data_IF_288174085560
#
_entry.id   IF_288174085560
#
_cell.length_a   1.000
_cell.length_b   1.000
_cell.length_c   1.000
_cell.angle_alpha   90.00
_cell.angle_beta   90.00
_cell.angle_gamma   90.00
#
_symmetry.space_group_name_H-M   'P 1'
#
loop_
_entity.id
_entity.type
_entity.pdbx_description
1 polymer ?
#
# COMPACT_ATOMS: atom_id res chain seq x y z
N UNK A 1 2.43 11.53 -26.77
CA UNK A 1 1.94 12.23 -25.41
C UNK A 1 2.82 11.69 -24.16
N UNK A 2 3.15 12.47 -23.40
CA UNK A 2 4.30 11.65 -22.03
C UNK A 2 3.11 11.10 -21.52
N UNK A 3 2.76 9.84 -20.57
CA UNK A 3 1.87 9.63 -19.84
C UNK A 3 2.56 10.05 -18.57
N UNK A 4 1.43 9.90 -17.68
CA UNK A 4 1.99 10.30 -16.35
C UNK A 4 2.79 9.02 -15.57
N UNK A 5 4.44 9.19 -15.47
CA UNK A 5 5.10 8.19 -14.66
C UNK A 5 4.12 7.86 -13.32
N UNK A 6 3.72 8.32 -12.31
CA UNK A 6 3.87 7.94 -11.17
C UNK A 6 1.97 8.66 -10.53
N UNK A 7 1.30 7.72 -10.30
CA UNK A 7 0.64 7.77 -9.12
C UNK A 7 0.47 7.57 -7.89
N UNK A 8 0.40 8.21 -6.99
CA UNK A 8 0.35 8.47 -5.33
C UNK A 8 -0.68 8.19 -4.75
N UNK A 9 -1.64 6.38 -4.10
CA UNK A 9 -2.47 6.79 -3.62
C UNK A 9 -2.84 6.93 -2.22
N UNK A 10 -3.16 7.82 -2.03
CA UNK A 10 -3.96 8.11 -0.63
C UNK A 10 -4.98 7.55 -0.08
N UNK A 11 -5.34 6.72 0.82
CA UNK A 11 -6.14 6.17 1.45
C UNK A 11 -6.72 6.61 2.78
N UNK A 12 -8.05 6.96 3.19
CA UNK A 12 -8.00 7.23 4.25
C UNK A 12 -9.30 7.20 5.22
N UNK A 13 -9.74 6.94 6.22
CA UNK A 13 -10.84 6.72 7.24
C UNK A 13 -10.88 7.37 8.28
N UNK A 14 -11.84 8.53 8.21
CA UNK A 14 -11.88 9.27 9.61
C UNK A 14 -10.45 9.90 10.08
N UNK A 15 -9.86 10.41 9.08
CA UNK A 15 -8.56 11.39 9.10
C UNK A 15 -8.76 12.35 8.92
N UNK A 16 -9.80 13.44 9.43
CA UNK A 16 -10.24 14.73 8.93
C UNK A 16 -8.64 15.78 9.79
N UNK A 17 -7.80 15.30 11.38
CA UNK A 17 -6.73 15.80 11.72
C UNK A 17 -5.40 15.70 10.98
N UNK A 18 -5.40 14.88 10.36
CA UNK A 18 -4.12 14.26 9.79
C UNK A 18 -4.17 14.60 8.10
N UNK A 19 -5.35 14.52 7.29
CA UNK A 19 -5.16 14.43 5.73
C UNK A 19 -4.37 15.42 5.20
N UNK A 20 -5.12 16.68 5.99
CA UNK A 20 -4.62 18.22 5.06
C UNK A 20 -3.06 18.23 4.98
N UNK A 21 -2.36 18.16 6.60
CA UNK A 21 -0.98 17.86 6.64
C UNK A 21 -0.03 17.06 5.37
N UNK A 22 -0.97 15.63 5.52
CA UNK A 22 -0.35 14.77 4.89
C UNK A 22 -0.51 15.16 3.27
N UNK A 23 -1.30 15.49 2.64
CA UNK A 23 -1.40 16.03 1.70
C UNK A 23 -0.41 17.00 0.79
N UNK A 24 -0.30 18.12 1.80
CA UNK A 24 0.36 19.15 1.60
C UNK A 24 1.58 18.82 1.13
N UNK A 25 1.93 18.19 2.23
CA UNK A 25 3.40 17.49 2.34
C UNK A 25 4.02 16.57 0.99
N UNK A 26 3.12 16.06 0.77
CA UNK A 26 3.32 15.04 -0.73
C UNK A 26 2.62 15.78 -1.74
N UNK A 27 2.73 16.94 -1.26
CA UNK A 27 2.09 17.60 -2.50
C UNK A 27 3.42 18.54 -3.49
N UNK A 28 3.87 19.30 -2.06
CA UNK A 28 5.48 20.23 -2.12
C UNK A 28 6.60 19.02 -2.21
N UNK A 29 6.63 17.85 -1.91
CA UNK A 29 7.35 16.98 -2.41
C UNK A 29 7.40 16.49 -3.86
N UNK A 30 6.34 16.37 -4.45
CA UNK A 30 5.91 16.11 -5.64
C UNK A 30 6.28 16.69 -6.64
N UNK A 31 5.63 18.21 -6.30
CA UNK A 31 6.17 19.03 -7.30
C UNK A 31 7.94 19.57 -6.88
N UNK A 32 8.19 19.11 -5.74
CA UNK A 32 10.13 19.47 -6.36
C UNK A 32 10.44 18.40 -6.74
N UNK A 33 10.01 16.97 -6.83
CA UNK A 33 11.12 16.11 -7.42
C UNK A 33 10.62 15.08 -8.61
N UNK A 34 9.16 15.48 -8.68
CA UNK A 34 8.41 14.51 -9.37
C UNK A 34 7.23 15.28 -10.60
N UNK A 35 8.01 15.53 -11.88
CA UNK A 35 7.06 16.29 -12.72
C UNK A 35 6.10 15.66 -13.67
N UNK A 36 6.18 14.27 -13.65
CA UNK A 36 4.97 14.08 -13.89
C UNK A 36 3.95 12.80 -13.20
N UNK A 37 3.51 13.47 -12.04
CA UNK A 37 2.92 12.96 -10.95
C UNK A 37 1.42 12.94 -10.55
N UNK A 38 0.72 12.45 -10.30
CA UNK A 38 -0.80 12.58 -9.60
C UNK A 38 -1.16 11.96 -8.47
N UNK A 39 -2.11 12.97 -7.66
CA UNK A 39 -2.33 12.20 -6.19
C UNK A 39 -3.43 11.14 -6.60
N UNK A 40 -4.05 10.04 -6.04
CA UNK A 40 -5.44 9.69 -6.29
C UNK A 40 -5.47 9.44 -4.50
N UNK A 41 -6.52 10.07 -4.37
CA UNK A 41 -7.32 10.11 -3.18
C UNK A 41 -8.30 9.59 -2.68
N UNK A 42 -8.24 8.02 -2.30
CA UNK A 42 -9.74 7.85 -1.97
C UNK A 42 -10.29 8.13 -0.28
N UNK A 43 -11.18 8.18 -0.32
CA UNK A 43 -11.99 8.37 0.93
C UNK A 43 -12.38 7.18 0.99
N UNK A 44 -12.57 6.36 2.14
CA UNK A 44 -13.30 5.13 2.53
C UNK A 44 -14.51 4.95 3.03
N UNK A 45 -15.06 5.78 2.96
CA UNK A 45 -16.32 5.89 3.84
C UNK A 45 -16.48 7.22 5.06
N UNK A 46 -15.83 7.73 5.16
CA UNK A 46 -15.47 8.69 6.21
C UNK A 46 -16.87 9.22 6.80
N UNK A 47 -17.42 9.48 7.78
CA UNK A 47 -17.93 10.53 8.30
C UNK A 47 -17.71 11.71 9.13
N UNK A 48 -16.31 11.90 9.21
CA UNK A 48 -15.83 13.44 9.23
C UNK A 48 -15.42 14.22 8.23
N UNK A 49 -14.70 15.40 8.77
CA UNK A 49 -14.51 16.22 7.45
C UNK A 49 -13.33 15.99 6.71
N UNK A 50 -13.02 14.78 6.64
CA UNK A 50 -11.45 13.83 5.54
C UNK A 50 -12.00 14.43 4.57
N UNK A 51 -12.85 14.30 3.70
CA UNK A 51 -13.50 14.33 2.25
C UNK A 51 -13.28 15.88 2.44
N UNK A 52 -13.80 16.79 3.17
CA UNK A 52 -13.69 17.96 2.98
C UNK A 52 -12.38 18.93 2.67
N UNK A 53 -11.25 18.32 4.06
CA UNK A 53 -10.37 17.99 3.79
C UNK A 53 -8.94 18.56 2.66
N UNK A 54 -9.50 17.37 2.27
CA UNK A 54 -9.09 16.50 1.59
C UNK A 54 -8.58 17.17 -0.19
N UNK A 55 -10.33 17.85 -0.25
CA UNK A 55 -10.53 18.51 -1.55
C UNK A 55 -10.19 19.54 -1.44
N UNK A 56 -10.13 20.37 -0.22
CA UNK A 56 -9.39 21.68 -0.02
C UNK A 56 -7.21 21.76 -0.14
N UNK A 57 -7.08 20.60 0.58
CA UNK A 57 -5.74 20.63 0.27
C UNK A 57 -5.15 20.26 -1.00
N UNK A 58 -5.98 19.40 -2.37
CA UNK A 58 -5.89 18.92 -3.05
C UNK A 58 -5.85 20.20 -4.37
N UNK A 59 -6.89 21.00 -3.76
CA UNK A 59 -6.83 22.26 -4.82
C UNK A 59 -5.46 23.32 -5.91
N UNK A 60 -5.72 22.49 -6.76
CA UNK A 60 -4.77 23.38 -7.78
C UNK A 60 -3.61 22.52 -8.10
N UNK A 61 -3.65 21.40 -7.88
CA UNK A 61 -2.46 20.09 -7.70
C UNK A 61 -3.52 19.31 -9.02
N UNK A 62 -2.42 18.59 -9.88
CA UNK A 62 -2.66 17.05 -9.99
C UNK A 62 -3.18 16.02 -9.44
N UNK A 63 -5.13 15.93 -9.44
CA UNK A 63 -5.32 14.79 -8.06
C UNK A 63 -6.78 14.00 -8.85
N UNK A 64 -6.80 12.86 -8.12
CA UNK A 64 -8.60 12.08 -8.38
C UNK A 64 -8.69 12.27 -6.96
N UNK A 65 -10.45 12.81 -6.64
CA UNK A 65 -10.75 12.44 -5.68
C UNK A 65 -11.96 11.56 -5.25
N UNK A 66 -11.93 10.25 -5.19
CA UNK A 66 -12.70 8.37 -5.01
C UNK A 66 -13.51 8.76 -3.42
N UNK A 67 -14.72 8.80 -3.61
CA UNK A 67 -15.68 8.21 -2.31
C UNK A 67 -16.29 6.77 -2.34
N UNK A 68 -15.95 6.26 -1.06
CA UNK A 68 -16.86 5.14 -0.85
C UNK A 68 -18.11 5.73 -0.36
N UNK A 69 -19.19 5.32 -0.34
CA UNK A 69 -20.42 4.91 0.01
C UNK A 69 -20.39 4.70 1.71
N UNK A 70 -19.52 3.86 1.96
CA UNK A 70 -19.60 3.30 3.14
C UNK A 70 -18.04 2.58 3.77
N UNK A 71 -16.92 2.31 4.88
CA UNK A 71 -16.21 1.68 4.70
C UNK A 71 -15.96 0.31 4.99
N UNK A 72 -15.03 0.08 3.43
CA UNK A 72 -15.32 -0.77 2.37
C UNK A 72 -13.74 -1.73 2.93
N UNK A 73 -12.86 -0.92 3.82
CA UNK A 73 -11.53 -1.33 4.17
C UNK A 73 -10.44 -1.12 3.73
N UNK A 74 -9.31 -1.29 3.96
CA UNK A 74 -7.96 -0.52 3.34
C UNK A 74 -7.05 -1.51 1.94
N UNK A 75 -8.26 -2.63 1.68
CA UNK A 75 -8.37 -3.38 0.57
C UNK A 75 -9.11 -2.93 -0.45
N UNK A 76 -10.22 -2.58 -0.13
CA UNK A 76 -10.80 -1.96 -1.31
C UNK A 76 -10.46 -0.46 -1.81
N UNK A 77 -10.02 -0.01 -0.60
CA UNK A 77 -9.87 1.54 -1.12
C UNK A 77 -8.48 1.16 -1.85
N UNK A 78 -7.31 0.58 -1.42
CA UNK A 78 -6.44 0.92 -2.23
C UNK A 78 -6.49 0.09 -3.90
N UNK A 79 -7.70 -0.77 -3.87
CA UNK A 79 -8.16 -1.56 -5.08
C UNK A 79 -8.85 -0.46 -5.76
N UNK A 80 -9.48 0.62 -5.56
CA UNK A 80 -10.14 1.50 -6.20
C UNK A 80 -8.95 2.72 -6.94
N UNK A 81 -8.17 2.96 -5.71
CA UNK A 81 -7.28 3.85 -6.01
C UNK A 81 -6.34 3.24 -7.48
N UNK A 82 -6.01 1.99 -7.09
CA UNK A 82 -5.15 1.82 -8.52
C UNK A 82 -5.89 1.46 -9.52
N UNK A 83 -7.11 1.31 -9.59
CA UNK A 83 -7.68 1.17 -11.02
C UNK A 83 -8.23 2.53 -11.69
N UNK A 84 -7.59 3.28 -10.64
CA UNK A 84 -7.83 5.17 -11.10
C UNK A 84 -6.66 5.45 -11.63
N UNK A 85 -5.85 4.99 -11.14
CA UNK A 85 -4.40 5.59 -11.09
C UNK A 85 -4.03 5.34 -12.54
N UNK A 86 -3.00 6.71 -13.52
CA UNK A 86 -3.01 6.47 -14.54
C UNK A 86 -1.76 6.87 -14.85
N UNK A 87 -0.34 6.97 -13.56
CA UNK A 87 1.07 6.51 -13.74
C UNK A 87 1.64 5.31 -14.33
N UNK A 88 2.55 5.39 -14.74
CA UNK A 88 3.19 4.04 -15.48
C UNK A 88 3.72 2.74 -14.21
N UNK A 89 4.07 3.99 -12.71
CA UNK A 89 4.31 3.54 -11.81
C UNK A 89 3.11 4.12 -10.81
N UNK A 90 2.92 2.78 -9.58
CA UNK A 90 1.74 3.41 -8.64
C UNK A 90 2.68 2.81 -7.15
N UNK A 91 2.50 3.85 -6.15
CA UNK A 91 2.75 3.61 -4.75
C UNK A 91 1.47 3.96 -3.90
N UNK A 92 1.23 3.83 -2.45
CA UNK A 92 0.87 4.52 -1.68
C UNK A 92 1.23 4.59 -0.43
N UNK A 93 0.60 5.63 0.12
CA UNK A 93 1.08 5.89 1.65
C UNK A 93 -0.60 6.24 2.31
N UNK A 94 0.04 5.84 3.47
CA UNK A 94 -1.36 5.99 5.12
C UNK A 94 -1.70 7.57 5.05
N UNK A 95 -2.52 7.77 5.31
CA UNK A 95 -3.05 8.96 5.55
C UNK A 95 -3.01 9.82 7.02
N UNK A 96 -2.72 8.70 7.98
CA UNK A 96 -1.70 9.10 9.63
C UNK A 96 -0.20 9.55 9.52
N UNK A 97 0.56 10.36 8.03
CA UNK A 97 1.36 11.03 8.32
C UNK A 97 2.44 9.76 8.86
N UNK A 98 2.73 8.87 9.13
CA UNK A 98 3.54 8.01 9.69
C UNK A 98 5.39 7.74 8.17
N UNK A 99 4.73 7.92 7.23
CA UNK A 99 5.53 7.58 6.16
C UNK A 99 5.55 8.91 5.27
N UNK A 100 7.07 9.76 5.34
CA UNK A 100 7.44 10.54 4.84
C UNK A 100 7.31 10.45 2.85
N UNK A 101 6.85 11.75 2.31
CA UNK A 101 7.03 11.42 0.87
C UNK A 101 8.30 10.95 0.44
N UNK A 102 9.55 11.42 1.00
CA UNK A 102 10.74 10.96 0.48
C UNK A 102 11.23 9.36 0.84
N UNK A 103 10.38 8.49 1.16
CA UNK A 103 9.97 7.11 0.91
C UNK A 103 9.78 6.70 -0.27
N UNK A 104 8.98 8.11 -1.96
CA UNK A 104 8.89 7.81 -2.52
C UNK A 104 10.19 7.22 -3.36
N UNK A 105 11.05 8.54 -3.15
CA UNK A 105 12.27 8.55 -3.94
C UNK A 105 13.18 7.56 -3.19
N UNK A 106 13.50 7.09 -2.47
CA UNK A 106 13.75 5.98 -2.54
C UNK A 106 13.08 4.68 -2.65
N UNK A 107 12.28 4.54 -2.99
CA UNK A 107 11.45 3.19 -3.43
C UNK A 107 11.91 3.54 -5.14
N UNK A 108 11.79 4.77 -6.16
CA UNK A 108 12.20 4.97 -6.78
C UNK A 108 13.20 5.27 -7.41
N UNK A 109 14.62 5.49 -6.36
CA UNK A 109 16.26 5.17 -6.78
C UNK A 109 15.95 3.61 -6.92
N UNK A 110 15.84 2.74 -6.22
CA UNK A 110 16.12 1.20 -6.11
C UNK A 110 15.62 0.81 -7.19
N UNK A 111 13.87 1.32 -7.68
CA UNK A 111 13.52 0.56 -8.89
C UNK A 111 14.55 0.86 -10.37
N UNK A 112 14.82 1.88 -10.42
CA UNK A 112 16.14 2.18 -11.78
C UNK A 112 17.36 1.61 -11.11
N UNK A 113 17.87 1.97 -10.00
CA UNK A 113 19.17 0.70 -9.63
C UNK A 113 19.28 -0.04 -9.85
N UNK A 114 18.29 -1.42 -9.61
CA UNK A 114 18.37 -2.98 -9.52
C UNK A 114 17.32 -3.46 -10.56
N UNK A 115 16.96 -2.40 -11.15
CA UNK A 115 15.76 -3.30 -12.66
C UNK A 115 15.08 -3.65 -11.85
N UNK A 116 14.30 -3.32 -10.94
CA UNK A 116 13.10 -3.81 -10.16
C UNK A 116 12.01 -3.13 -10.75
N UNK A 117 10.68 -4.47 -10.71
CA UNK A 117 9.22 -4.12 -11.20
C UNK A 117 8.64 -3.91 -10.41
N UNK A 118 9.08 -4.50 -9.42
CA UNK A 118 8.66 -4.25 -7.29
C UNK A 118 9.62 -3.48 -6.72
N UNK A 119 9.11 -2.90 -5.80
CA UNK A 119 10.22 -2.64 -5.12
C UNK A 119 9.37 -2.36 -3.18
N UNK A 120 9.67 -3.39 -2.05
CA UNK A 120 9.03 -3.42 -0.84
C UNK A 120 9.84 -2.42 -0.39
N UNK A 121 8.92 -2.22 0.87
CA UNK A 121 9.71 -1.33 1.87
C UNK A 121 9.87 -2.01 3.26
N UNK A 122 10.99 -2.27 4.31
CA UNK A 122 10.12 -2.33 5.53
C UNK A 122 11.14 -0.65 6.06
N UNK A 123 10.52 -0.96 7.67
CA UNK A 123 10.69 -0.19 8.52
C UNK A 123 12.31 -0.06 9.29
N UNK A 124 13.14 1.34 9.14
CA UNK A 124 14.60 1.00 9.80
C UNK A 124 14.40 0.56 11.39
N UNK A 125 13.75 1.69 11.96
CA UNK A 125 13.26 1.45 13.64
C UNK A 125 11.61 1.69 13.49
N UNK A 126 10.91 0.70 13.70
CA UNK A 126 9.64 0.60 14.84
C UNK A 126 9.75 0.29 16.06
N UNK A 127 9.52 1.41 17.11
CA UNK A 127 8.97 1.13 18.63
C UNK A 127 7.94 0.17 18.68
N UNK A 128 7.91 -1.18 18.12
CA UNK A 128 7.23 -2.23 18.17
C UNK A 128 7.57 -2.74 19.44
N UNK A 129 6.78 -3.35 20.69
CA UNK A 129 6.74 -3.96 21.70
C UNK A 129 7.78 -5.43 21.23
N UNK A 130 8.01 -6.07 22.02
CA UNK A 130 8.60 -7.58 21.76
C UNK A 130 7.63 -8.39 21.08
N UNK A 131 6.62 -8.43 22.02
CA UNK A 131 5.20 -9.16 21.40
C UNK A 131 4.81 -9.16 19.55
N UNK A 132 5.25 -7.60 19.15
CA UNK A 132 4.96 -7.32 17.62
C UNK A 132 5.88 -8.07 16.66
N UNK A 133 6.95 -7.81 16.95
CA UNK A 133 8.33 -8.45 16.21
C UNK A 133 7.98 -9.83 16.32
N UNK A 134 7.79 -10.52 17.68
CA UNK A 134 7.57 -11.80 17.42
C UNK A 134 6.19 -12.67 16.84
N UNK A 135 5.52 -11.97 17.04
CA UNK A 135 4.21 -11.85 15.78
C UNK A 135 4.26 -11.73 14.06
N UNK A 136 5.17 -10.98 13.48
CA UNK A 136 5.45 -10.58 12.67
C UNK A 136 6.50 -11.54 12.01
N UNK A 137 7.43 -12.05 12.87
CA UNK A 137 8.23 -13.07 12.83
C UNK A 137 7.48 -14.10 12.41
N UNK A 138 6.27 -14.26 12.59
CA UNK A 138 4.93 -16.25 13.02
C UNK A 138 5.03 -15.48 12.13
N UNK A 139 4.19 -14.46 11.07
CA UNK A 139 3.20 -14.49 9.65
C UNK A 139 4.35 -14.34 8.81
N UNK A 140 5.60 -13.90 8.55
CA UNK A 140 6.54 -14.23 7.62
C UNK A 140 6.74 -15.87 7.87
N UNK A 141 7.24 -16.58 9.00
CA UNK A 141 7.49 -18.04 9.04
C UNK A 141 6.19 -18.72 8.41
N UNK A 142 4.89 -18.35 9.09
CA UNK A 142 4.00 -19.02 8.20
C UNK A 142 3.69 -18.68 6.73
N UNK A 143 3.97 -17.32 6.21
CA UNK A 143 3.97 -16.84 4.93
C UNK A 143 5.23 -18.00 4.06
N UNK A 144 6.20 -18.37 4.56
CA UNK A 144 7.53 -19.30 4.17
C UNK A 144 6.93 -20.73 3.90
N UNK A 145 6.43 -20.72 4.78
CA UNK A 145 5.76 -22.96 5.20
C UNK A 145 4.45 -22.66 4.13
N UNK A 146 3.98 -21.69 3.95
CA UNK A 146 1.83 -22.14 2.98
C UNK A 146 2.72 -21.43 1.47
N UNK A 147 3.58 -20.77 1.20
CA UNK A 147 3.60 -20.07 0.06
C UNK A 147 5.25 -20.28 -0.49
N UNK A 148 6.05 -20.63 0.06
CA UNK A 148 7.26 -21.11 -0.29
C UNK A 148 8.11 -19.84 -0.24
N UNK A 149 7.45 -18.72 -0.19
CA UNK A 149 8.30 -17.03 -0.22
C UNK A 149 8.94 -16.26 1.16
N UNK A 150 10.04 -15.95 0.82
CA UNK A 150 10.86 -14.85 2.04
C UNK A 150 10.00 -13.62 1.61
N UNK A 151 9.39 -13.49 2.37
CA UNK A 151 8.14 -11.79 2.42
C UNK A 151 9.35 -10.48 3.33
N UNK A 152 9.58 -9.54 2.93
CA UNK A 152 10.07 -8.78 3.45
C UNK A 152 9.24 -7.45 3.20
N UNK A 153 8.34 -7.09 3.58
CA UNK A 153 7.24 -6.01 2.86
C UNK A 153 6.64 -5.50 4.59
N UNK A 154 6.32 -4.47 5.08
CA UNK A 154 6.31 -3.70 6.64
C UNK A 154 5.33 -2.52 6.01
N UNK A 155 6.23 -1.99 4.64
CA UNK A 155 5.46 -0.52 4.65
C UNK A 155 4.98 -0.55 3.01
N UNK A 156 4.79 0.63 2.32
CA UNK A 156 4.29 0.96 1.24
C UNK A 156 5.44 0.51 0.79
N UNK A 157 5.08 0.06 -0.68
CA UNK A 157 5.58 -0.45 -1.65
C UNK A 157 5.29 0.38 -2.97
N UNK A 158 6.47 0.40 -4.30
CA UNK A 158 6.22 0.76 -5.42
C UNK A 158 6.02 -0.36 -6.20
N UNK A 159 5.36 -0.26 -7.57
CA UNK A 159 5.32 -1.07 -8.82
C UNK A 159 4.78 -0.76 -9.96
N UNK A 160 5.23 -1.35 -10.83
CA UNK A 160 4.25 -1.07 -12.39
C UNK A 160 3.39 -1.46 -12.71
N UNK A 161 2.23 -0.71 -12.81
CA UNK A 161 0.67 -0.75 -12.72
C UNK A 161 0.05 -1.88 -12.85
N UNK A 162 0.52 -2.17 -14.10
CA UNK A 162 -0.22 -3.95 -15.02
C UNK A 162 0.16 -5.19 -13.75
N UNK A 163 1.19 -4.78 -12.88
CA UNK A 163 1.30 -6.13 -12.00
C UNK A 163 0.39 -5.84 -11.13
N UNK A 164 -0.54 -5.00 -10.90
CA UNK A 164 -2.00 -4.90 -9.82
C UNK A 164 -3.30 -5.17 -10.68
N UNK A 165 -3.33 -6.20 -10.60
CA UNK A 165 -4.59 -6.84 -11.41
C UNK A 165 -5.88 -6.69 -10.25
N UNK A 166 -6.13 -6.17 -9.93
CA UNK A 166 -7.15 -5.84 -9.00
C UNK A 166 -8.61 -6.44 -9.00
N UNK A 167 -9.07 -7.20 -10.03
CA UNK A 167 -9.92 -8.37 -10.33
C UNK A 167 -9.27 -9.93 -9.43
N UNK A 168 -8.21 -10.28 -9.59
CA UNK A 168 -7.44 -11.66 -9.01
C UNK A 168 -7.13 -11.40 -7.46
N UNK A 169 -6.90 -9.97 -7.74
CA UNK A 169 -6.78 -9.61 -6.09
C UNK A 169 -7.87 -9.66 -5.18
N UNK A 170 -8.61 -10.94 -4.01
CA UNK A 170 -9.77 -11.12 -3.71
C UNK A 170 -9.71 -10.45 -2.40
N UNK A 171 -8.83 -10.07 -1.16
CA UNK A 171 -9.18 -9.46 0.03
C UNK A 171 -9.63 -7.29 -0.15
N UNK A 172 -10.57 -7.21 0.61
CA UNK A 172 -10.80 -5.86 0.72
C UNK A 172 -10.57 -5.29 1.72
N UNK A 173 -10.00 -6.47 2.56
CA UNK A 173 -9.22 -6.35 4.06
C UNK A 173 -7.51 -5.85 4.09
N UNK A 174 -7.07 -5.59 4.89
CA UNK A 174 -5.34 -5.63 5.29
C UNK A 174 -4.53 -6.72 4.75
N UNK A 175 -5.63 -7.84 4.09
CA UNK A 175 -4.50 -9.01 3.79
C UNK A 175 -3.83 -8.34 2.41
N UNK A 176 -4.75 -7.87 1.86
CA UNK A 176 -4.04 -7.11 0.29
C UNK A 176 -2.69 -7.23 0.66
N UNK A 177 -2.36 -6.34 1.86
CA UNK A 177 -0.62 -5.84 1.49
C UNK A 177 -0.18 -7.62 2.08
N UNK A 178 -0.29 -8.47 1.77
CA UNK A 178 0.24 -10.06 2.01
C UNK A 178 -0.19 -10.38 0.86
N UNK A 179 -1.41 -10.77 0.12
CA UNK A 179 -1.51 -11.36 -0.81
C UNK A 179 -0.85 -10.95 -2.47
N UNK A 180 -0.92 -9.42 -2.71
CA UNK A 180 0.01 -8.46 -3.68
C UNK A 180 1.21 -8.80 -3.62
N UNK A 181 2.12 -9.21 -2.69
CA UNK A 181 3.61 -9.46 -2.50
C UNK A 181 3.84 -10.50 -2.52
N UNK A 182 3.04 -11.53 -2.19
CA UNK A 182 2.88 -13.24 -2.33
C UNK A 182 2.93 -13.49 -3.65
N UNK A 183 2.08 -13.01 -4.47
CA UNK A 183 1.87 -13.21 -5.85
C UNK A 183 3.34 -12.79 -6.67
N UNK A 184 3.64 -11.39 -6.66
CA UNK A 184 4.81 -11.01 -7.29
C UNK A 184 5.99 -12.16 -6.49
N UNK A 185 6.39 -12.07 -5.70
CA UNK A 185 7.61 -12.90 -5.06
C UNK A 185 7.48 -14.72 -5.71
N UNK A 186 6.09 -14.89 -5.20
CA UNK A 186 5.89 -16.46 -6.49
C UNK A 186 5.89 -16.39 -7.79
N UNK A 187 5.75 -15.24 -8.09
CA UNK A 187 6.03 -15.37 -9.58
C UNK A 187 7.28 -15.06 -10.33
N UNK A 188 8.33 -14.83 -9.35
CA UNK A 188 9.74 -14.53 -9.83
C UNK A 188 9.53 -13.03 -10.06
N UNK A 189 9.01 -12.11 -9.55
CA UNK A 189 8.64 -10.71 -10.57
C UNK A 189 9.78 -10.04 -10.20
N UNK A 190 10.86 -9.45 -10.83
CA UNK A 190 12.17 -8.57 -10.77
C UNK A 190 11.70 -7.87 -9.25
N UNK A 191 12.50 -7.42 -7.77
CA UNK A 191 12.21 -6.93 -7.13
C UNK A 191 13.27 -6.98 -6.07
N UNK A 192 13.34 -5.60 -5.80
CA UNK A 192 13.78 -5.14 -4.28
C UNK A 192 13.35 -4.82 -2.95
N UNK A 193 14.12 -4.58 -2.01
CA UNK A 193 13.65 -4.29 -0.57
C UNK A 193 14.36 -2.81 -0.44
N UNK A 194 13.64 -2.21 0.09
CA UNK A 194 14.39 -0.77 1.14
C UNK A 194 14.40 -0.44 2.17
N UNK A 195 14.86 0.03 2.93
CA UNK A 195 14.20 0.38 4.15
C UNK A 195 14.40 1.72 4.55
N UNK A 196 12.90 1.84 4.79
CA UNK A 196 12.05 3.38 5.00
C UNK A 196 12.01 3.76 6.72
N UNK A 197 12.23 5.19 6.89
CA UNK A 197 11.85 5.93 7.95
C UNK A 197 10.40 5.52 8.50
N UNK A 198 10.15 5.19 9.58
CA UNK A 198 8.52 5.55 10.10
C UNK A 198 8.34 6.82 11.28
N UNK A 199 8.05 7.62 10.95
CA UNK A 199 7.63 8.84 11.89
C UNK A 199 6.70 8.01 12.85
N UNK A 200 6.60 8.62 14.19
CA UNK A 200 5.40 9.17 14.89
C UNK A 200 3.86 9.73 14.43
N UNK A 201 2.67 8.72 14.92
CA UNK A 201 1.64 8.97 13.63
C UNK A 201 1.57 10.59 14.64
N UNK A 202 0.85 11.12 13.92
CA UNK A 202 0.59 12.83 13.93
C UNK A 202 -0.38 13.04 14.77
N UNK A 203 -1.52 11.90 14.47
CA UNK A 203 -2.45 11.93 15.67
C UNK A 203 -3.21 11.10 16.03
N UNK A 204 -4.00 10.62 16.74
CA UNK A 204 -4.71 9.34 17.19
C UNK A 204 -4.44 8.14 17.52
N UNK A 205 -5.42 7.17 17.42
CA UNK A 205 -4.53 5.96 18.28
C UNK A 205 -4.39 4.97 17.08
N UNK A 206 -3.47 3.61 16.70
CA UNK A 206 -3.43 2.79 15.71
C UNK A 206 -5.22 1.82 16.27
N UNK A 207 -5.57 1.81 15.03
CA UNK A 207 -6.88 0.91 15.02
C UNK A 207 -6.48 -0.70 14.41
N UNK A 208 -5.21 -1.15 14.39
CA UNK A 208 -4.71 -2.06 13.60
C UNK A 208 -4.41 -3.44 14.23
N UNK A 209 -4.23 -3.32 16.18
CA UNK A 209 -4.06 -4.17 16.84
C UNK A 209 -4.93 -5.41 17.39
N UNK A 210 -4.98 -6.88 17.20
CA UNK A 210 -5.60 -7.70 17.73
C UNK A 210 -5.87 -8.73 17.20
N UNK A 211 -5.23 -9.47 18.29
CA UNK A 211 -5.28 -11.81 18.45
C UNK A 211 -6.31 -11.99 17.21
N UNK A 212 -7.39 -11.58 16.97
CA UNK A 212 -8.56 -11.66 16.26
C UNK A 212 -8.46 -11.71 14.76
N UNK A 213 -6.97 -10.54 14.20
CA UNK A 213 -7.18 -10.53 12.92
C UNK A 213 -5.84 -11.24 12.71
N UNK A 214 -4.88 -12.01 13.41
CA UNK A 214 -4.04 -13.08 13.27
C UNK A 214 -4.44 -14.31 13.33
N UNK A 215 -5.72 -14.36 13.82
CA UNK A 215 -6.12 -16.25 13.19
C UNK A 215 -6.92 -15.68 12.01
N UNK A 216 -7.23 -14.30 11.18
CA UNK A 216 -7.84 -14.02 9.98
C UNK A 216 -6.48 -13.98 9.25
N UNK A 217 -5.52 -13.74 9.19
CA UNK A 217 -4.46 -13.57 8.29
C UNK A 217 -4.23 -15.24 7.84
N UNK A 218 -3.87 -15.88 9.39
CA UNK A 218 -4.01 -17.32 9.07
C UNK A 218 -4.43 -17.90 7.76
N UNK A 219 -6.09 -18.26 8.44
CA UNK A 219 -7.18 -18.37 7.12
C UNK A 219 -6.98 -17.86 5.64
N UNK A 220 -6.77 -16.49 6.01
CA UNK A 220 -6.15 -15.64 4.00
C UNK A 220 -5.50 -16.25 3.79
N UNK A 221 -4.27 -16.58 4.14
CA UNK A 221 -3.09 -17.39 3.84
C UNK A 221 -3.62 -18.80 2.96
N UNK A 222 -4.01 -19.73 3.70
CA UNK A 222 -4.55 -20.81 3.22
C UNK A 222 -5.29 -20.43 2.40
N UNK A 223 -6.10 -20.13 2.23
CA UNK A 223 -7.56 -19.79 0.99
C UNK A 223 -6.39 -18.79 -0.02
N UNK A 224 -5.46 -18.05 0.10
CA UNK A 224 -4.78 -18.16 -1.25
C UNK A 224 -3.91 -18.95 -1.52
N UNK A 225 -3.51 -20.12 -0.97
CA UNK A 225 -2.77 -20.80 -1.69
C UNK A 225 -3.68 -22.25 -2.02
N UNK A 226 -5.24 -22.40 -1.81
CA UNK A 226 -5.93 -22.94 -2.50
C UNK A 226 -6.46 -22.05 -3.95
N UNK A 227 -6.67 -20.92 -3.49
CA UNK A 227 -6.51 -19.91 -4.67
C UNK A 227 -5.79 -20.32 -5.88
N UNK A 228 -4.70 -19.75 -5.73
CA UNK A 228 -3.71 -19.90 -6.90
C UNK A 228 -3.36 -21.43 -6.94
N UNK A 229 -3.46 -22.40 -6.46
CA UNK A 229 -3.58 -24.10 -6.78
C UNK A 229 -4.68 -24.01 -8.27
N UNK A 230 -5.77 -23.96 -7.85
CA UNK A 230 -7.04 -23.61 -8.34
C UNK A 230 -6.73 -23.01 -9.99
N UNK A 231 -6.28 -21.53 -9.83
CA UNK A 231 -5.65 -20.22 -10.37
C UNK A 231 -4.29 -21.02 -11.94
N UNK A 232 -3.33 -21.79 -10.91
CA UNK A 232 -2.45 -23.11 -11.90
C UNK A 232 -3.02 -23.67 -12.39
N UNK A 233 -3.89 -24.64 -12.23
CA UNK A 233 -4.34 -25.66 -12.91
C UNK A 233 -5.29 -25.26 -14.45
N UNK A 234 -6.13 -24.51 -13.78
CA UNK A 234 -7.27 -23.39 -15.05
C UNK A 234 -6.06 -23.15 -16.25
N UNK A 235 -4.63 -22.71 -15.82
CA UNK A 235 -4.08 -22.20 -17.00
C UNK A 235 -3.14 -22.86 -17.07
N UNK A 236 -3.06 -24.18 -17.36
CA UNK A 236 -2.81 -25.48 -17.78
C UNK A 236 -3.41 -26.47 -18.57
N UNK A 237 -4.58 -26.23 -18.56
CA UNK A 237 -5.74 -26.98 -19.30
C UNK A 237 -6.47 -26.26 -20.17
#
# INVERSE_FOLDING_TARGET
MNGLDLSVVIFAFNEEANIAPVLLELREWLGANETSAEIVFVDDGSSDGTSAEAARALSGAPHQLLRHESNRGIGAALKTGVRAAKGAWVTFLPADGQIAPEAIGTLRAAAARDQSEVVFSVYDHRNDGVHRKILSAGVRGLIFLVHGVRMQSDGPYLFRRPLFDADQLVPDTFFLNFEFPIRMLGAAVPNSVVTIQCRPRRSGHSKSTGLKRIAGVAQDLFELRIRRAKESFARNA
#
